data_IF_226155358799
#
_entry.id   IF_226155358799
#
_cell.length_a   1.000
_cell.length_b   1.000
_cell.length_c   1.000
_cell.angle_alpha   90.00
_cell.angle_beta   90.00
_cell.angle_gamma   90.00
#
_symmetry.space_group_name_H-M   'P 1'
#
loop_
_entity.id
_entity.type
_entity.pdbx_description
1 polymer ?
#
# COMPACT_ATOMS: atom_id res chain seq x y z
N UNK A 1 -25.89 0.63 33.30
CA UNK A 1 -24.65 0.91 34.20
C UNK A 1 -23.27 0.29 33.48
N UNK A 2 -22.80 1.35 32.65
CA UNK A 2 -21.97 1.10 31.88
C UNK A 2 -20.25 0.70 32.74
N UNK A 3 -19.96 -0.56 32.16
CA UNK A 3 -18.60 -0.78 32.55
C UNK A 3 -17.41 0.48 32.12
N UNK A 4 -16.66 1.34 32.34
CA UNK A 4 -15.65 2.05 31.88
C UNK A 4 -14.49 0.50 31.63
N UNK A 5 -14.08 0.45 31.06
CA UNK A 5 -13.01 -0.40 30.60
C UNK A 5 -11.57 0.79 31.23
N UNK A 6 -11.23 0.23 31.61
CA UNK A 6 -9.85 1.03 32.38
C UNK A 6 -8.91 0.45 30.97
N UNK A 7 -8.42 1.96 30.47
CA UNK A 7 -7.66 1.77 29.19
C UNK A 7 -6.33 2.40 29.93
N UNK A 8 -5.40 1.41 30.44
CA UNK A 8 -3.72 1.53 30.53
C UNK A 8 -2.62 0.76 29.12
N UNK A 9 -1.95 1.29 29.34
CA UNK A 9 -0.44 0.78 28.57
C UNK A 9 -0.33 -0.33 29.88
N UNK A 10 -0.27 -1.31 29.11
CA UNK A 10 0.16 -3.05 29.49
C UNK A 10 1.99 -2.89 29.63
N UNK A 11 2.37 -3.74 29.59
CA UNK A 11 3.51 -4.17 29.47
C UNK A 11 3.80 -5.83 28.91
N UNK A 12 4.58 -5.90 27.93
CA UNK A 12 4.18 -6.93 27.16
C UNK A 12 6.04 -7.58 27.21
N UNK A 13 6.47 -8.59 27.14
CA UNK A 13 7.87 -9.08 26.94
C UNK A 13 7.90 -9.08 25.66
N UNK A 14 9.67 -8.69 25.31
CA UNK A 14 9.61 -8.58 23.55
C UNK A 14 9.70 -10.24 23.25
N UNK A 15 9.21 -10.39 22.11
CA UNK A 15 9.11 -11.53 21.12
C UNK A 15 9.64 -10.88 19.98
N UNK A 16 10.45 -12.11 18.88
CA UNK A 16 10.62 -11.11 18.00
C UNK A 16 9.74 -11.36 16.82
N UNK A 17 8.52 -12.32 16.98
CA UNK A 17 7.56 -12.25 15.87
C UNK A 17 6.68 -11.19 16.50
N UNK A 18 6.73 -10.18 17.05
CA UNK A 18 5.76 -8.87 17.36
C UNK A 18 6.35 -8.18 16.17
N UNK A 19 7.94 -8.03 15.60
CA UNK A 19 8.36 -6.88 15.09
C UNK A 19 7.87 -6.99 13.74
N UNK A 20 7.03 -6.39 12.84
CA UNK A 20 7.12 -5.57 11.95
C UNK A 20 6.10 -6.68 11.30
N UNK A 21 5.09 -7.31 12.25
CA UNK A 21 3.78 -8.03 11.94
C UNK A 21 2.63 -7.35 11.51
N UNK A 22 1.77 -7.57 10.50
CA UNK A 22 0.75 -7.07 10.29
C UNK A 22 -0.44 -8.13 10.26
N UNK A 23 -1.67 -8.15 10.70
CA UNK A 23 -2.68 -9.12 10.24
C UNK A 23 -3.73 -7.98 9.85
N UNK A 24 -4.60 -8.44 8.52
CA UNK A 24 -5.69 -7.30 8.11
C UNK A 24 -6.49 -8.04 7.70
N UNK A 25 -7.97 -8.07 7.47
CA UNK A 25 -8.63 -8.44 6.96
C UNK A 25 -9.65 -7.42 6.25
N UNK A 26 -9.79 -7.52 4.67
CA UNK A 26 -10.74 -6.44 3.90
C UNK A 26 -11.34 -7.38 2.96
N UNK A 27 -12.02 -6.48 1.76
CA UNK A 27 -12.68 -6.80 0.47
C UNK A 27 -11.64 -6.04 -0.49
N UNK A 28 -11.87 -6.78 -1.45
CA UNK A 28 -11.21 -6.37 -2.70
C UNK A 28 -11.34 -5.29 -3.61
N UNK A 29 -10.62 -4.64 -3.61
CA UNK A 29 -11.62 -3.13 -4.13
C UNK A 29 -11.00 -3.61 -5.88
N UNK A 30 -10.16 -4.19 -6.30
CA UNK A 30 -10.21 -4.61 -8.21
C UNK A 30 -9.89 -5.94 -7.90
N UNK A 31 -9.64 -6.28 -9.35
CA UNK A 31 -8.96 -7.71 -9.70
C UNK A 31 -7.33 -7.85 -9.39
N UNK A 32 -6.87 -8.76 -9.30
CA UNK A 32 -5.37 -8.80 -8.52
C UNK A 32 -4.50 -8.61 -10.14
N UNK A 33 -3.98 -7.51 -10.37
CA UNK A 33 -2.75 -6.67 -11.17
C UNK A 33 -1.41 -7.97 -10.87
N UNK A 34 -1.60 -9.30 -11.76
CA UNK A 34 -0.29 -9.90 -12.33
C UNK A 34 0.48 -9.69 -13.07
N UNK A 35 2.00 -9.86 -12.43
CA UNK A 35 3.30 -9.28 -13.27
C UNK A 35 4.21 -10.71 -13.06
N UNK A 36 4.65 -11.19 -14.14
CA UNK A 36 5.70 -12.06 -14.36
C UNK A 36 7.09 -11.38 -14.93
N UNK A 37 8.07 -11.09 -13.79
CA UNK A 37 9.00 -10.53 -14.08
C UNK A 37 10.07 -11.75 -14.65
N UNK A 38 11.53 -10.87 -15.08
CA UNK A 38 12.70 -11.81 -15.26
C UNK A 38 12.62 -12.92 -14.49
N UNK A 39 13.04 -12.90 -13.00
CA UNK A 39 13.48 -13.63 -11.96
C UNK A 39 12.13 -13.97 -11.23
N UNK A 40 11.10 -13.50 -10.85
CA UNK A 40 9.95 -13.47 -10.47
C UNK A 40 8.57 -13.24 -10.59
N UNK A 41 7.67 -13.71 -9.66
CA UNK A 41 6.28 -12.82 -10.03
C UNK A 41 5.28 -12.13 -9.16
N UNK A 42 4.89 -11.30 -9.09
CA UNK A 42 4.10 -10.63 -8.53
C UNK A 42 2.69 -9.88 -8.80
N UNK A 43 1.95 -10.32 -7.87
CA UNK A 43 0.55 -9.93 -7.57
C UNK A 43 0.31 -8.15 -6.57
N UNK A 44 -0.32 -7.83 -7.04
CA UNK A 44 -0.53 -6.23 -6.48
C UNK A 44 -1.95 -6.21 -6.05
N UNK A 45 -3.08 -5.76 -4.93
CA UNK A 45 -4.07 -5.52 -4.83
C UNK A 45 -4.14 -4.72 -4.06
N UNK A 46 -5.48 -4.35 -3.62
CA UNK A 46 -5.94 -3.30 -2.63
C UNK A 46 -7.23 -3.74 -1.69
N UNK A 47 -6.90 -3.89 -0.74
CA UNK A 47 -8.20 -3.84 -0.21
C UNK A 47 -8.72 -3.08 0.91
N UNK A 48 -10.10 -2.81 0.89
CA UNK A 48 -11.19 -2.27 1.68
C UNK A 48 -11.27 -2.44 2.43
N UNK A 49 -10.22 -2.04 4.09
CA UNK A 49 -10.55 -2.28 5.60
C UNK A 49 -12.12 -1.94 5.99
N UNK A 50 -13.07 -2.10 6.97
CA UNK A 50 -13.90 -1.69 7.25
C UNK A 50 -14.15 -1.22 8.43
N UNK A 51 -14.31 0.02 8.97
CA UNK A 51 -14.26 0.46 10.09
C UNK A 51 -15.78 0.53 10.27
N UNK A 52 -15.96 0.23 11.80
CA UNK A 52 -17.11 0.12 12.53
C UNK A 52 -18.16 2.01 12.41
N UNK A 53 -19.22 2.48 11.71
CA UNK A 53 -19.43 3.45 11.60
C UNK A 53 -18.38 5.01 10.72
N UNK A 54 -17.30 4.14 10.07
CA UNK A 54 -16.45 5.18 9.50
C UNK A 54 -16.59 4.67 7.94
N UNK A 55 -15.75 5.36 7.29
CA UNK A 55 -15.13 4.77 5.29
C UNK A 55 -14.34 4.07 5.70
N UNK A 56 -13.96 3.31 4.34
CA UNK A 56 -12.79 1.97 4.73
C UNK A 56 -11.42 2.87 4.09
N UNK A 57 -10.77 2.02 4.95
CA UNK A 57 -9.36 2.78 4.67
C UNK A 57 -8.76 1.79 3.54
N UNK A 58 -8.38 1.92 2.96
CA UNK A 58 -7.70 1.39 2.05
C UNK A 58 -6.21 0.76 1.68
N UNK A 59 -6.09 -0.35 1.46
CA UNK A 59 -4.53 -0.84 1.69
C UNK A 59 -4.02 -1.42 0.83
N UNK A 60 -2.80 -1.29 0.28
CA UNK A 60 -1.65 -2.00 -0.77
C UNK A 60 -1.05 -3.40 -0.37
N UNK A 61 -1.45 -4.38 -0.84
CA UNK A 61 -1.00 -5.71 -0.90
C UNK A 61 0.12 -5.72 -2.20
N UNK A 62 0.89 -6.49 -1.56
CA UNK A 62 1.85 -6.88 -2.73
C UNK A 62 2.15 -8.66 -2.08
N UNK A 63 2.13 -9.29 -3.15
CA UNK A 63 3.06 -10.98 -3.06
C UNK A 63 3.67 -11.12 -3.74
N UNK A 64 4.43 -12.30 -3.64
CA UNK A 64 5.77 -12.72 -4.24
C UNK A 64 5.38 -14.09 -4.77
N UNK A 65 6.27 -14.52 -5.66
CA UNK A 65 6.21 -16.33 -5.98
C UNK A 65 5.21 -17.06 -6.04
N UNK A 66 5.15 -17.68 -5.45
CA UNK A 66 3.99 -18.80 -5.81
C UNK A 66 3.06 -18.33 -5.23
N UNK A 67 2.88 -17.41 -4.03
CA UNK A 67 1.64 -16.72 -3.63
C UNK A 67 1.17 -15.63 -4.26
N UNK A 68 2.36 -15.17 -5.07
CA UNK A 68 1.40 -14.03 -6.32
C UNK A 68 0.74 -15.14 -7.23
N UNK A 69 1.23 -16.06 -7.78
CA UNK A 69 0.60 -17.06 -8.52
C UNK A 69 -0.78 -17.32 -8.18
N UNK A 70 -0.72 -18.05 -6.85
CA UNK A 70 -2.30 -18.48 -6.00
C UNK A 70 -3.41 -17.24 -6.21
N UNK A 71 -2.30 -16.20 -5.68
CA UNK A 71 -3.26 -15.16 -5.28
C UNK A 71 -4.16 -14.74 -6.68
N UNK A 72 -3.35 -14.71 -7.99
CA UNK A 72 -3.91 -14.22 -9.47
C UNK A 72 -5.16 -15.41 -9.84
N UNK A 73 -4.46 -16.94 -9.33
CA UNK A 73 -5.71 -17.87 -10.30
C UNK A 73 -7.11 -17.74 -9.30
N UNK A 74 -6.98 -17.34 -7.80
CA UNK A 74 -7.82 -17.72 -7.07
C UNK A 74 -9.11 -16.25 -6.42
N UNK A 75 -7.89 -14.99 -6.62
CA UNK A 75 -8.96 -13.73 -6.02
C UNK A 75 -8.87 -12.98 -7.29
N UNK A 76 -10.08 -12.16 -6.91
CA UNK A 76 -10.62 -11.00 -7.88
C UNK A 76 -11.04 -9.76 -6.92
N UNK A 77 -12.19 -9.02 -7.44
CA UNK A 77 -12.13 -8.70 -7.25
C UNK A 77 -13.92 -8.27 -6.18
N UNK A 78 -13.94 -8.00 -5.25
CA UNK A 78 -14.92 -8.19 -4.11
C UNK A 78 -14.87 -9.54 -3.03
N UNK A 79 -13.80 -10.11 -3.29
CA UNK A 79 -13.41 -11.39 -2.95
C UNK A 79 -12.76 -10.77 -1.49
N UNK A 80 -13.15 -11.26 -0.04
CA UNK A 80 -12.78 -11.34 1.00
C UNK A 80 -11.50 -11.76 1.67
N UNK A 81 -10.73 -11.13 1.80
CA UNK A 81 -9.36 -12.16 2.40
C UNK A 81 -9.25 -10.94 3.46
N UNK A 82 -8.17 -12.70 4.31
CA UNK A 82 -7.42 -12.69 5.62
C UNK A 82 -5.94 -12.57 4.72
N UNK A 83 -4.93 -11.28 5.41
CA UNK A 83 -3.57 -10.61 4.98
C UNK A 83 -2.86 -10.88 6.33
N UNK A 84 -1.60 -11.64 6.22
CA UNK A 84 -0.86 -11.44 7.47
C UNK A 84 0.44 -11.07 6.49
N UNK A 85 1.29 -10.35 6.84
CA UNK A 85 2.53 -9.97 6.19
C UNK A 85 3.22 -9.02 7.41
N UNK A 86 4.49 -8.50 6.77
CA UNK A 86 4.71 -6.87 7.51
C UNK A 86 5.00 -6.15 6.33
N UNK A 87 4.44 -4.45 7.64
CA UNK A 87 4.29 -3.32 6.92
C UNK A 87 5.72 -2.74 5.90
N UNK A 88 5.79 -2.38 4.85
CA UNK A 88 7.06 -1.80 3.98
C UNK A 88 6.56 -0.34 3.59
N UNK A 89 7.32 0.43 3.63
CA UNK A 89 7.49 1.53 3.16
C UNK A 89 8.13 1.84 1.98
N UNK A 90 7.82 1.78 0.83
CA UNK A 90 8.63 2.46 -0.66
C UNK A 90 9.04 4.08 -0.66
N UNK A 91 9.62 4.13 -0.72
CA UNK A 91 10.20 5.36 -1.05
C UNK A 91 11.10 5.65 -2.68
N UNK A 92 10.64 6.18 -3.41
CA UNK A 92 11.12 6.37 -4.72
C UNK A 92 10.87 8.40 -4.96
N UNK A 93 11.65 8.75 -6.28
CA UNK A 93 11.70 10.05 -6.72
C UNK A 93 10.92 9.79 -7.99
N UNK A 94 9.69 10.65 -7.84
CA UNK A 94 8.69 10.75 -9.13
C UNK A 94 9.70 11.79 -10.52
N UNK A 95 8.98 11.87 -11.59
CA UNK A 95 9.15 12.46 -12.64
C UNK A 95 9.78 13.70 -12.60
N UNK A 96 8.71 14.75 -11.59
CA UNK A 96 9.34 16.44 -10.94
C UNK A 96 10.06 16.40 -9.89
N UNK A 97 11.18 14.75 -9.48
CA UNK A 97 12.12 15.52 -8.95
C UNK A 97 11.62 15.14 -7.37
N UNK A 98 10.57 14.93 -6.98
CA UNK A 98 9.96 15.32 -5.76
C UNK A 98 9.76 13.69 -5.07
N UNK A 99 10.54 13.62 -3.57
CA UNK A 99 10.48 12.21 -3.09
C UNK A 99 9.43 11.94 -2.79
N UNK A 100 8.64 10.76 -2.99
CA UNK A 100 7.55 10.08 -2.69
C UNK A 100 7.27 9.00 -1.79
N UNK A 101 6.67 8.65 -1.09
CA UNK A 101 6.24 7.40 0.15
C UNK A 101 5.17 7.13 -0.19
N UNK A 102 5.17 5.56 -0.05
CA UNK A 102 4.13 4.58 0.06
C UNK A 102 4.18 3.39 1.03
N UNK A 103 2.57 3.37 2.00
CA UNK A 103 3.17 2.44 2.85
C UNK A 103 2.22 1.14 2.06
N UNK A 104 2.86 0.13 1.69
CA UNK A 104 2.04 -1.36 1.53
C UNK A 104 2.10 -2.23 2.98
N UNK A 105 1.46 -3.39 2.26
CA UNK A 105 1.65 -4.71 3.37
C UNK A 105 2.37 -5.65 2.14
N UNK A 106 3.56 -6.45 2.84
CA UNK A 106 4.07 -7.37 2.28
C UNK A 106 3.82 -8.68 2.28
N UNK A 107 2.83 -9.26 1.91
CA UNK A 107 2.06 -10.61 2.35
C UNK A 107 2.96 -11.65 2.82
N UNK A 108 2.92 -12.09 3.82
CA UNK A 108 3.55 -13.61 4.21
C UNK A 108 2.43 -14.83 3.57
N UNK A 109 1.38 -14.83 3.70
CA UNK A 109 -0.05 -15.47 4.18
C UNK A 109 -1.21 -14.85 3.70
N UNK A 110 -2.12 -15.18 2.05
CA UNK A 110 -3.27 -14.80 1.79
C UNK A 110 -4.09 -16.01 2.08
N UNK A 111 -5.29 -15.79 3.09
CA UNK A 111 -6.45 -16.72 2.91
C UNK A 111 -7.25 -16.20 2.67
N UNK A 112 -8.84 -16.36 1.15
CA UNK A 112 -9.54 -15.91 1.04
C UNK A 112 -10.91 -16.41 2.45
N UNK A 113 -11.61 -15.89 2.81
CA UNK A 113 -12.59 -15.66 3.66
C UNK A 113 -13.76 -16.05 3.22
N UNK A 114 -14.51 -17.10 3.57
CA UNK A 114 -15.49 -18.03 3.50
C UNK A 114 -16.39 -17.09 3.56
N UNK A 115 -17.92 -16.69 2.95
CA UNK A 115 -18.57 -16.41 3.36
C UNK A 115 -19.74 -17.04 4.24
N UNK A 116 -19.86 -16.86 5.49
CA UNK A 116 -21.17 -17.37 6.39
C UNK A 116 -22.14 -17.62 5.68
N UNK A 117 -22.96 -17.28 4.65
CA UNK A 117 -23.97 -17.62 3.79
C UNK A 117 -23.58 -18.44 2.52
N UNK A 118 -23.53 -19.68 3.25
CA UNK A 118 -23.75 -20.87 2.94
C UNK A 118 -25.40 -20.88 2.24
N UNK A 119 -25.84 -21.52 1.59
CA UNK A 119 -27.34 -21.75 0.93
C UNK A 119 -28.33 -21.68 2.14
N UNK A 120 -28.59 -20.71 2.41
CA UNK A 120 -29.92 -20.74 3.05
C UNK A 120 -30.71 -21.54 2.13
N UNK A 121 -30.85 -23.23 2.48
CA UNK A 121 -31.51 -24.19 1.91
C UNK A 121 -32.94 -23.93 2.78
N UNK A 122 -33.35 -23.28 1.98
CA UNK A 122 -35.28 -23.16 2.62
C UNK A 122 -35.58 -24.39 2.55
N UNK A 123 -35.77 -24.92 3.84
CA UNK A 123 -36.58 -26.42 4.35
C UNK A 123 -37.62 -26.09 3.64
N UNK A 124 -38.28 -26.20 2.98
CA UNK A 124 -39.59 -25.97 2.36
C UNK A 124 -39.99 -27.34 2.97
N UNK A 125 -39.77 -27.67 3.85
CA UNK A 125 -41.27 -28.72 4.71
C UNK A 125 -42.80 -28.49 4.61
N UNK A 126 -43.21 -29.80 3.07
CA UNK A 126 -44.35 -30.26 3.57
C UNK A 126 -45.40 -29.83 2.71
N UNK A 127 -45.33 -30.57 1.53
CA UNK A 127 -47.04 -30.06 0.65
C UNK A 127 -46.87 -31.31 0.05
N UNK A 128 -48.09 -32.01 0.24
CA UNK A 128 -48.90 -33.79 -0.09
C UNK A 128 -48.15 -34.19 -2.03
N UNK A 129 -47.60 -34.88 -1.67
CA UNK A 129 -47.88 -35.75 -2.74
C UNK A 129 -49.14 -36.49 -3.47
N UNK A 130 -49.15 -36.13 -4.36
CA UNK A 130 -50.39 -36.66 -5.52
C UNK A 130 -49.39 -37.57 -6.64
N UNK A 131 -49.64 -38.56 -6.79
CA UNK A 131 -49.13 -39.78 -7.40
C UNK A 131 -49.70 -39.14 -8.93
N UNK A 132 -48.52 -39.30 -9.76
CA UNK A 132 -49.23 -39.63 -10.99
C UNK A 132 -49.78 -40.96 -11.83
N UNK A 133 -51.02 -40.76 -12.71
CA UNK A 133 -51.36 -41.73 -13.55
C UNK A 133 -50.79 -41.59 -14.73
N UNK A 134 -50.34 -42.44 -15.39
CA UNK A 134 -49.29 -42.37 -16.81
C UNK A 134 -50.05 -42.82 -17.87
N UNK A 135 -50.28 -42.20 -18.95
CA UNK A 135 -50.72 -42.02 -20.38
C UNK A 135 -49.83 -41.25 -21.58
N UNK A 136 -49.21 -42.22 -22.07
CA UNK A 136 -48.95 -42.18 -23.47
C UNK A 136 -48.69 -40.80 -24.13
N UNK A 137 -47.59 -40.47 -24.47
CA UNK A 137 -47.33 -39.31 -25.96
C UNK A 137 -48.23 -40.16 -27.50
N UNK A 138 -48.69 -38.77 -28.31
CA UNK A 138 -47.86 -38.78 -28.85
C UNK A 138 -47.77 -36.86 -29.93
N UNK A 139 -45.95 -36.74 -30.13
CA UNK A 139 -45.93 -35.68 -31.43
C UNK A 139 -45.05 -34.47 -30.67
N UNK A 140 -43.48 -34.88 -31.08
CA UNK A 140 -42.51 -33.92 -31.22
C UNK A 140 -42.53 -33.85 -33.10
N UNK A 141 -42.78 -32.58 -33.93
CA UNK A 141 -42.16 -32.10 -35.18
C UNK A 141 -40.74 -31.59 -34.64
N UNK A 142 -39.74 -31.85 -35.27
CA UNK A 142 -38.53 -31.46 -35.56
C UNK A 142 -38.17 -30.44 -36.11
N UNK A 143 -38.04 -29.08 -35.46
CA UNK A 143 -36.96 -28.30 -37.01
C UNK A 143 -36.71 -27.05 -35.71
N UNK A 144 -35.75 -27.02 -35.26
CA UNK A 144 -34.56 -25.84 -35.16
C UNK A 144 -32.97 -25.91 -35.92
N UNK A 145 -33.12 -25.82 -37.08
CA UNK A 145 -32.29 -25.32 -37.79
C UNK A 145 -31.71 -23.80 -37.67
N UNK A 146 -30.87 -23.02 -36.73
CA UNK A 146 -29.56 -23.03 -37.29
C UNK A 146 -29.44 -21.83 -38.65
N UNK A 147 -28.49 -21.51 -38.13
CA UNK A 147 -28.28 -19.71 -38.93
C UNK A 147 -28.48 -18.94 -38.67
N UNK A 148 -28.42 -17.37 -38.31
CA UNK A 148 -27.21 -17.16 -38.93
C UNK A 148 -26.44 -15.85 -38.44
N UNK A 149 -25.14 -15.50 -37.97
CA UNK A 149 -24.70 -14.18 -37.75
C UNK A 149 -25.15 -13.38 -39.33
N UNK A 150 -25.35 -12.62 -39.11
CA UNK A 150 -25.27 -11.25 -39.93
C UNK A 150 -25.95 -9.83 -39.29
N UNK A 151 -24.87 -9.14 -39.48
CA UNK A 151 -25.35 -7.27 -39.16
C UNK A 151 -24.84 -7.15 -37.84
N UNK A 152 -23.56 -6.52 -37.62
CA UNK A 152 -23.55 -5.65 -38.15
C UNK A 152 -21.46 -5.25 -37.84
N UNK A 153 -21.30 -5.15 -38.98
CA UNK A 153 -19.84 -4.45 -39.12
C UNK A 153 -20.04 -3.29 -38.84
N UNK A 154 -19.79 -2.95 -37.23
CA UNK A 154 -19.04 -1.49 -36.51
C UNK A 154 -17.34 -1.78 -36.29
N UNK A 155 -16.68 -1.41 -37.65
CA UNK A 155 -15.60 -1.04 -37.28
C UNK A 155 -15.30 -0.09 -35.71
N UNK A 156 -14.94 -0.90 -34.79
CA UNK A 156 -14.87 -0.49 -33.27
C UNK A 156 -13.70 0.40 -33.60
N UNK A 157 -13.68 1.81 -33.87
CA UNK A 157 -12.55 2.99 -33.41
C UNK A 157 -12.60 3.06 -32.09
N UNK A 158 -11.67 2.72 -31.25
CA UNK A 158 -11.32 3.21 -29.94
C UNK A 158 -11.35 4.49 -29.78
N UNK A 159 -12.53 5.20 -29.19
CA UNK A 159 -12.57 6.13 -28.91
C UNK A 159 -11.36 6.75 -27.85
N UNK A 160 -10.55 7.80 -28.32
CA UNK A 160 -9.67 8.48 -27.52
C UNK A 160 -9.85 8.25 -26.08
N UNK A 161 -8.82 7.75 -25.19
CA UNK A 161 -9.56 7.64 -23.56
C UNK A 161 -9.11 9.63 -23.23
N UNK A 162 -10.53 9.27 -21.94
CA UNK A 162 -10.95 10.75 -21.76
C UNK A 162 -9.28 11.76 -21.61
N UNK A 163 -8.91 12.69 -22.05
CA UNK A 163 -7.86 13.51 -21.85
C UNK A 163 -8.10 13.87 -20.50
N UNK A 164 -7.31 13.06 -19.52
CA UNK A 164 -7.07 13.43 -18.51
C UNK A 164 -6.53 14.88 -18.25
N UNK A 165 -7.09 15.71 -18.40
CA UNK A 165 -6.35 17.34 -17.95
C UNK A 165 -6.26 16.96 -16.32
N UNK A 166 -4.87 16.94 -16.18
CA UNK A 166 -4.36 17.02 -14.66
C UNK A 166 -4.63 18.78 -14.31
N UNK A 167 -5.37 18.99 -12.96
CA UNK A 167 -5.11 20.56 -12.56
C UNK A 167 -4.63 21.05 -12.77
N UNK A 168 -4.79 22.05 -13.69
CA UNK A 168 -3.68 23.02 -14.07
C UNK A 168 -2.69 23.32 -12.83
N UNK A 169 -1.94 23.10 -12.58
CA UNK A 169 -0.36 23.92 -11.78
C UNK A 169 -1.10 24.82 -11.23
N UNK A 170 -1.81 24.67 -9.72
CA UNK A 170 -1.45 26.05 -9.06
C UNK A 170 -0.08 26.13 -8.93
N UNK A 171 -0.12 27.39 -9.75
CA UNK A 171 1.00 28.07 -9.96
C UNK A 171 1.71 27.85 -8.62
N UNK A 172 3.10 27.19 -8.25
CA UNK A 172 3.91 27.02 -7.05
C UNK A 172 4.04 28.63 -6.09
N UNK A 173 3.29 28.54 -5.36
CA UNK A 173 3.85 29.75 -4.61
C UNK A 173 5.45 29.67 -3.98
N UNK A 174 6.05 30.97 -4.34
CA UNK A 174 7.23 31.07 -4.50
C UNK A 174 7.43 30.24 -2.71
N UNK A 175 8.64 29.75 -2.32
CA UNK A 175 8.84 28.75 -1.47
C UNK A 175 8.40 29.80 -0.43
N UNK A 176 7.86 28.55 1.05
CA UNK A 176 7.60 29.31 2.24
C UNK A 176 9.24 29.36 3.04
N UNK A 177 9.38 30.69 3.49
CA UNK A 177 10.27 31.09 3.96
C UNK A 177 10.79 30.08 5.61
N UNK A 178 9.30 29.49 5.91
CA UNK A 178 9.57 28.35 6.97
C UNK A 178 10.51 27.49 6.85
N UNK A 179 10.32 26.99 5.65
CA UNK A 179 11.32 25.42 5.73
C UNK A 179 13.10 25.84 5.68
N UNK A 180 13.66 26.73 5.06
CA UNK A 180 14.79 27.69 5.05
C UNK A 180 14.72 27.56 6.17
N UNK A 181 14.26 28.47 6.76
CA UNK A 181 14.24 28.97 8.50
C UNK A 181 14.62 27.53 9.33
N UNK A 182 14.11 26.73 9.73
CA UNK A 182 13.43 25.45 10.08
C UNK A 182 15.39 24.88 10.09
N UNK A 183 15.92 24.73 8.72
CA UNK A 183 16.60 24.30 8.65
C UNK A 183 18.24 24.81 9.21
N UNK A 184 18.01 26.47 9.03
CA UNK A 184 19.02 27.25 9.20
C UNK A 184 19.30 27.27 11.07
N UNK A 185 18.07 26.71 11.61
CA UNK A 185 17.83 26.41 12.86
C UNK A 185 19.10 25.17 13.51
N UNK A 186 18.04 24.48 12.84
CA UNK A 186 18.97 22.75 13.29
C UNK A 186 20.53 22.75 12.72
N UNK A 187 21.31 23.69 12.14
CA UNK A 187 22.60 24.47 11.84
C UNK A 187 22.60 25.05 13.51
N UNK A 188 22.15 25.52 13.34
CA UNK A 188 22.15 26.18 15.09
C UNK A 188 22.74 25.88 16.23
N UNK A 189 21.40 24.33 16.40
CA UNK A 189 21.60 23.40 17.10
C UNK A 189 22.76 22.80 16.87
N UNK A 190 23.64 22.18 16.02
CA UNK A 190 24.68 21.76 15.80
C UNK A 190 25.70 21.98 16.44
N UNK A 191 26.00 23.57 16.00
CA UNK A 191 27.21 23.69 16.58
C UNK A 191 26.90 24.56 18.40
N UNK A 192 26.14 24.54 18.77
CA UNK A 192 25.63 24.77 20.00
C UNK A 192 26.27 23.67 20.75
N UNK A 193 25.86 22.07 20.53
CA UNK A 193 26.48 20.86 20.77
C UNK A 193 26.61 20.02 19.94
N UNK A 194 28.23 20.05 19.43
CA UNK A 194 28.46 19.37 18.63
C UNK A 194 28.48 17.29 19.11
N UNK A 195 28.21 17.43 20.51
CA UNK A 195 28.64 15.92 20.91
C UNK A 195 27.38 15.32 20.84
N UNK A 196 26.29 15.75 20.26
CA UNK A 196 25.21 15.04 20.54
C UNK A 196 24.18 14.98 18.63
N UNK A 197 25.53 14.75 18.08
CA UNK A 197 25.20 14.50 17.00
C UNK A 197 26.49 13.58 16.27
N UNK A 198 26.20 12.56 15.46
CA UNK A 198 26.99 11.52 14.85
C UNK A 198 27.35 12.17 13.70
N UNK A 199 28.67 12.17 13.86
CA UNK A 199 29.45 12.74 12.93
C UNK A 199 29.82 11.56 11.50
N UNK A 200 28.67 11.40 10.16
CA UNK A 200 28.90 10.54 9.04
C UNK A 200 29.46 10.42 7.89
N UNK A 201 30.66 12.15 7.71
CA UNK A 201 30.85 11.89 6.83
C UNK A 201 31.98 11.03 6.14
N UNK A 202 32.92 10.62 7.33
CA UNK A 202 33.34 9.25 6.93
C UNK A 202 32.68 7.79 6.56
N UNK A 203 31.68 7.87 7.08
CA UNK A 203 30.89 6.42 7.18
C UNK A 203 30.00 6.35 6.07
N UNK A 204 29.41 7.07 5.46
CA UNK A 204 28.13 7.28 4.92
C UNK A 204 28.54 6.55 3.41
N UNK A 205 27.61 5.74 3.33
CA UNK A 205 27.47 4.59 1.99
C UNK A 205 27.31 5.57 0.31
N UNK A 206 26.86 6.75 0.82
CA UNK A 206 26.51 7.58 -0.60
C UNK A 206 26.62 8.97 -0.44
N UNK A 207 26.13 10.09 -1.09
CA UNK A 207 26.26 11.41 -0.60
C UNK A 207 24.74 11.82 -0.38
N UNK A 208 23.47 10.71 -1.02
CA UNK A 208 22.11 10.87 -0.07
C UNK A 208 22.31 10.83 1.48
N UNK A 209 23.02 10.06 1.82
CA UNK A 209 23.19 10.18 3.36
C UNK A 209 23.24 11.17 4.30
N UNK A 210 22.49 11.90 5.27
CA UNK A 210 22.56 13.04 6.07
C UNK A 210 24.71 12.41 6.46
N UNK A 211 25.26 14.03 6.61
CA UNK A 211 26.44 14.15 7.06
C UNK A 211 26.68 14.41 8.36
N UNK A 212 25.54 14.63 9.10
CA UNK A 212 25.05 14.63 10.72
C UNK A 212 23.87 14.20 11.01
N UNK A 213 23.73 13.31 11.88
CA UNK A 213 22.64 13.02 12.35
C UNK A 213 22.42 13.03 14.18
N UNK A 214 21.05 13.48 13.99
CA UNK A 214 21.15 13.77 15.90
C UNK A 214 20.66 12.72 16.68
N UNK A 215 21.82 12.62 18.12
CA UNK A 215 21.71 11.08 18.84
C UNK A 215 20.12 11.23 19.52
N UNK A 216 19.81 12.50 19.57
CA UNK A 216 18.55 12.33 20.30
C UNK A 216 16.90 12.58 19.60
N UNK A 217 17.24 13.20 18.52
CA UNK A 217 15.99 13.55 17.63
C UNK A 217 15.87 13.02 16.22
N UNK A 218 15.19 12.73 15.51
CA UNK A 218 15.07 12.66 13.65
C UNK A 218 15.74 13.46 13.05
N UNK A 219 16.69 14.60 13.60
CA UNK A 219 16.73 15.42 12.39
C UNK A 219 18.28 15.05 12.15
N UNK A 220 18.67 15.78 10.92
CA UNK A 220 19.71 14.87 10.25
C UNK A 220 20.26 16.85 9.27
N UNK A 221 21.20 16.66 9.01
CA UNK A 221 21.85 17.42 8.42
C UNK A 221 22.74 16.92 7.20
N UNK A 222 22.95 18.03 5.88
CA UNK A 222 23.65 17.63 4.74
C UNK A 222 24.88 18.82 4.25
N UNK A 223 26.19 18.52 3.93
CA UNK A 223 26.66 19.51 3.80
C UNK A 223 26.33 20.26 2.19
N UNK A 224 25.64 19.38 1.66
CA UNK A 224 25.27 19.82 0.12
C UNK A 224 23.80 20.93 0.14
N UNK A 225 23.41 21.14 1.45
CA UNK A 225 22.69 22.33 2.10
C UNK A 225 22.55 23.13 2.70
N UNK A 226 24.13 22.83 3.22
CA UNK A 226 24.29 23.81 4.26
C UNK A 226 24.62 25.22 3.99
N UNK A 227 23.65 26.15 4.78
CA UNK A 227 23.94 27.35 4.74
C UNK A 227 25.45 28.14 4.79
N UNK A 228 26.26 28.72 3.87
CA UNK A 228 27.59 29.72 4.23
C UNK A 228 28.08 29.62 5.43
N UNK A 229 27.52 30.19 6.30
CA UNK A 229 28.33 30.40 7.45
C UNK A 229 28.23 29.26 8.45
N UNK A 230 27.68 28.00 7.96
CA UNK A 230 28.04 26.50 9.00
C UNK A 230 29.51 26.03 8.16
N UNK A 231 29.21 26.20 6.50
CA UNK A 231 30.61 25.52 6.05
C UNK A 231 31.77 26.24 6.62
N UNK A 232 31.72 27.64 6.74
CA UNK A 232 32.89 28.66 7.34
C UNK A 232 33.10 27.84 8.86
N UNK A 233 32.37 27.87 9.72
CA UNK A 233 32.65 27.24 10.84
C UNK A 233 32.56 25.88 10.92
N UNK A 234 32.50 25.13 9.87
CA UNK A 234 33.32 23.58 9.63
C UNK A 234 34.71 23.53 9.56
N UNK A 235 35.24 24.54 9.16
CA UNK A 235 36.60 24.61 8.18
C UNK A 235 37.21 25.41 8.95
N UNK A 236 36.57 26.34 10.45
CA UNK A 236 37.49 26.89 11.24
C UNK A 236 38.55 26.34 11.76
N UNK A 237 39.81 26.58 11.54
CA UNK A 237 41.04 25.74 12.86
C UNK A 237 40.76 26.24 14.13
N UNK A 238 40.06 27.15 14.33
CA UNK A 238 40.02 27.68 15.80
C UNK A 238 38.95 26.69 17.09
N UNK A 239 38.89 25.54 17.10
CA UNK A 239 37.68 25.08 17.58
C UNK A 239 37.75 23.55 17.20
N UNK A 240 38.79 22.92 16.87
CA UNK A 240 39.44 21.53 17.67
C UNK A 240 38.99 20.23 17.35
N UNK A 241 39.66 20.49 16.13
CA UNK A 241 39.05 18.75 15.61
C UNK A 241 40.18 18.20 14.81
N UNK A 242 40.84 16.75 14.90
CA UNK A 242 42.14 16.18 14.76
C UNK A 242 41.89 16.32 13.38
N UNK A 243 43.56 16.64 12.63
CA UNK A 243 43.72 17.08 10.83
C UNK A 243 43.88 15.33 10.77
N UNK A 244 42.99 15.53 10.00
CA UNK A 244 43.29 13.69 8.61
C UNK A 244 42.25 12.64 9.16
#
# INVERSE_FOLDING_TARGET
MGHKRDVTVGEVDFEAGLRNNIQILGNMGKDVEYKVLATNRLALFTLAIQNKGRDADWVDIEAWGSLAESASQQLGKGTQVAVQGRLKQDKWTDKSGQTRTRLKVVANTINKVRSQSGPRQTDYIGGPSYEQPSTSAPGIDQTYQDRSYQHMDQEWVPEPAPQYSPPQPAQSPRGSSNARAEAEERWKLFFQDRSRWWDNRLTKRNERGPDFKSKDTSDALWLNGAPQWALDELESPDLGGPAF
#
